data_IF_167965773206
#
_entry.id   IF_167965773206
#
_cell.length_a   1.000
_cell.length_b   1.000
_cell.length_c   1.000
_cell.angle_alpha   90.00
_cell.angle_beta   90.00
_cell.angle_gamma   90.00
#
_symmetry.space_group_name_H-M   'P 1'
#
loop_
_entity.id
_entity.type
_entity.pdbx_description
1 polymer ?
#
# COMPACT_ATOMS: atom_id res chain seq x y z
N UNK A 1 -31.69 -65.71 -7.72
CA UNK A 1 -31.18 -65.04 -8.06
C UNK A 1 -31.51 -63.50 -8.47
N UNK A 2 -31.26 -62.73 -7.42
CA UNK A 2 -31.20 -61.20 -7.65
C UNK A 2 -30.35 -60.67 -6.31
N UNK A 3 -29.34 -60.21 -6.97
CA UNK A 3 -28.78 -59.23 -5.67
C UNK A 3 -28.96 -57.71 -5.68
N UNK A 4 -29.70 -57.51 -4.90
CA UNK A 4 -29.64 -55.46 -4.42
C UNK A 4 -28.63 -54.76 -3.99
N UNK A 5 -27.64 -54.41 -5.54
CA UNK A 5 -26.94 -53.44 -4.60
C UNK A 5 -27.13 -52.70 -4.43
N UNK A 6 -27.39 -52.01 -3.17
CA UNK A 6 -27.25 -50.83 -2.41
C UNK A 6 -26.62 -49.71 -3.02
N UNK A 7 -26.50 -48.94 -3.49
CA UNK A 7 -25.33 -47.87 -4.51
C UNK A 7 -25.62 -46.59 -3.24
N UNK A 8 -24.80 -46.26 -2.00
CA UNK A 8 -24.60 -45.00 -1.01
C UNK A 8 -24.50 -44.20 -2.42
N UNK A 9 -24.55 -43.27 -2.85
CA UNK A 9 -24.36 -42.07 -2.80
C UNK A 9 -23.85 -40.96 -1.92
N UNK A 10 -22.88 -41.01 -1.62
CA UNK A 10 -21.87 -40.13 -0.85
C UNK A 10 -22.12 -38.99 -1.20
N UNK A 11 -23.17 -37.80 -0.73
CA UNK A 11 -23.26 -36.20 -1.36
C UNK A 11 -22.15 -35.72 -0.54
N UNK A 12 -21.18 -35.32 -0.70
CA UNK A 12 -20.31 -34.47 -0.30
C UNK A 12 -20.52 -33.18 -0.67
N UNK A 13 -21.43 -32.96 0.02
CA UNK A 13 -22.15 -30.96 0.66
C UNK A 13 -19.95 -30.38 0.83
N UNK A 14 -19.87 -30.19 -0.34
CA UNK A 14 -18.92 -28.59 -0.32
C UNK A 14 -20.18 -27.75 0.37
N UNK A 15 -19.56 -27.57 1.68
CA UNK A 15 -19.95 -26.35 2.17
C UNK A 15 -18.59 -25.47 1.37
N UNK A 16 -19.33 -24.36 0.64
CA UNK A 16 -18.49 -23.06 0.73
C UNK A 16 -18.20 -22.32 1.26
N UNK A 17 -17.26 -21.96 2.32
CA UNK A 17 -17.04 -21.57 3.35
C UNK A 17 -16.68 -20.18 2.37
N UNK A 18 -17.61 -19.58 2.51
CA UNK A 18 -17.64 -17.97 2.14
C UNK A 18 -16.42 -17.35 2.86
N UNK A 19 -15.46 -16.49 2.66
CA UNK A 19 -14.45 -15.35 3.44
C UNK A 19 -15.46 -14.80 4.31
N UNK A 20 -15.30 -14.56 5.01
CA UNK A 20 -15.94 -13.82 6.66
C UNK A 20 -15.64 -12.40 6.66
N UNK A 21 -16.22 -11.32 6.21
CA UNK A 21 -16.00 -9.81 6.49
C UNK A 21 -16.08 -9.84 8.07
N UNK A 22 -15.08 -9.19 8.40
CA UNK A 22 -15.08 -9.20 10.10
C UNK A 22 -14.80 -7.90 10.55
N UNK A 23 -15.67 -7.06 10.79
CA UNK A 23 -15.21 -5.87 11.49
C UNK A 23 -14.81 -6.07 12.76
N UNK A 24 -14.20 -5.76 13.48
CA UNK A 24 -13.62 -5.40 15.24
C UNK A 24 -13.75 -4.32 15.60
N UNK A 25 -15.52 -3.72 15.48
CA UNK A 25 -15.52 -2.61 15.64
C UNK A 25 -14.76 -2.70 17.29
N UNK A 26 -14.04 -1.95 17.57
CA UNK A 26 -13.08 -1.98 19.07
C UNK A 26 -13.78 -0.85 20.06
N UNK A 27 -14.33 -1.39 20.99
CA UNK A 27 -15.04 -0.74 21.98
C UNK A 27 -13.33 -0.63 22.63
N UNK A 28 -11.98 -1.62 22.28
CA UNK A 28 -10.46 -1.69 22.84
C UNK A 28 -10.23 -0.46 21.40
N UNK A 29 -9.65 0.69 22.34
CA UNK A 29 -8.48 1.12 21.01
C UNK A 29 -7.73 0.69 20.84
N UNK A 30 -7.10 0.57 19.60
CA UNK A 30 -5.96 0.08 18.97
C UNK A 30 -4.74 0.91 19.00
N UNK A 31 -4.02 0.56 19.92
CA UNK A 31 -2.66 1.75 19.88
C UNK A 31 -0.87 1.07 19.22
N UNK A 32 -0.52 2.49 18.68
CA UNK A 32 1.02 1.94 18.62
C UNK A 32 1.96 1.39 19.46
N UNK A 33 2.67 0.78 19.09
CA UNK A 33 3.84 0.39 20.28
C UNK A 33 4.78 1.43 20.75
N UNK A 34 4.97 2.32 19.31
CA UNK A 34 6.27 3.50 19.55
C UNK A 34 5.90 4.04 18.37
N UNK A 35 5.77 5.47 18.65
CA UNK A 35 5.89 6.76 18.21
C UNK A 35 7.31 7.22 17.91
N UNK A 36 7.79 7.73 16.72
CA UNK A 36 8.68 8.27 16.48
C UNK A 36 8.92 9.48 15.62
N UNK A 37 9.67 10.77 16.20
CA UNK A 37 9.20 11.55 15.03
C UNK A 37 10.40 11.65 13.93
N UNK A 38 9.98 11.66 12.52
CA UNK A 38 10.77 11.81 11.58
C UNK A 38 11.45 12.81 11.48
N UNK A 39 12.81 13.28 10.95
CA UNK A 39 13.63 14.33 10.86
C UNK A 39 13.03 15.10 10.07
N UNK A 40 13.20 16.37 10.19
CA UNK A 40 12.33 17.70 9.40
C UNK A 40 12.70 17.65 8.07
N UNK A 41 13.82 17.31 7.26
CA UNK A 41 14.59 17.04 6.06
C UNK A 41 13.26 16.12 5.20
N UNK A 42 12.76 15.55 6.21
CA UNK A 42 11.42 14.13 5.38
C UNK A 42 10.29 15.33 6.20
N UNK A 43 9.70 16.07 5.06
CA UNK A 43 8.61 17.24 4.95
C UNK A 43 7.73 16.83 3.97
N UNK A 44 6.38 16.11 4.39
CA UNK A 44 5.43 15.04 3.77
C UNK A 44 5.50 13.34 3.36
N UNK A 45 5.71 12.35 4.12
CA UNK A 45 6.07 11.38 3.64
C UNK A 45 4.74 10.86 2.90
N UNK A 46 4.79 10.21 1.61
CA UNK A 46 4.01 9.73 0.99
C UNK A 46 3.91 7.85 0.52
N UNK A 47 5.21 8.03 0.94
CA UNK A 47 5.37 6.45 0.89
C UNK A 47 6.74 5.75 1.79
N UNK A 48 6.71 4.15 2.07
CA UNK A 48 7.69 3.69 3.25
C UNK A 48 7.53 2.22 2.63
N UNK A 49 9.29 2.12 2.81
CA UNK A 49 9.38 0.72 2.48
C UNK A 49 10.66 0.41 3.78
N UNK A 50 11.18 -0.85 4.08
CA UNK A 50 12.26 -1.26 4.56
C UNK A 50 12.83 -1.69 3.98
N UNK A 51 14.48 -1.36 3.96
CA UNK A 51 15.42 -2.03 3.22
C UNK A 51 16.88 -1.72 3.41
N UNK A 52 17.48 -2.55 3.69
CA UNK A 52 19.11 -2.11 3.94
C UNK A 52 19.40 -1.58 5.66
N UNK A 53 18.26 -2.48 6.17
CA UNK A 53 18.35 -1.70 7.84
C UNK A 53 17.79 -0.59 7.94
N UNK A 54 17.24 0.66 7.28
CA UNK A 54 16.66 1.56 7.27
C UNK A 54 15.26 1.74 6.69
N UNK A 55 14.56 2.46 6.90
CA UNK A 55 13.13 2.94 6.11
C UNK A 55 13.85 3.60 5.18
N UNK A 56 13.12 3.30 3.99
CA UNK A 56 13.11 4.55 3.07
C UNK A 56 11.66 5.01 2.88
N UNK A 57 11.62 6.23 2.50
CA UNK A 57 10.28 7.53 2.19
C UNK A 57 10.77 8.16 0.50
N UNK A 58 9.72 8.54 -0.17
CA UNK A 58 9.78 9.53 -0.75
C UNK A 58 8.82 10.58 0.41
N UNK A 59 8.99 12.09 -0.55
CA UNK A 59 8.06 13.13 0.13
C UNK A 59 6.99 13.31 -1.04
N UNK A 60 6.20 13.56 -0.73
CA UNK A 60 4.90 14.01 -1.57
C UNK A 60 5.12 15.14 -2.73
N UNK A 61 4.45 15.33 -3.62
CA UNK A 61 4.19 16.42 -5.07
C UNK A 61 4.86 17.63 -4.56
N UNK A 62 5.22 17.93 -5.72
CA UNK A 62 6.34 19.38 -5.44
C UNK A 62 7.26 19.24 -4.88
N UNK A 63 8.05 18.03 -4.24
CA UNK A 63 9.18 18.20 -3.33
C UNK A 63 10.29 17.97 -4.60
N UNK A 64 11.16 17.49 -3.88
CA UNK A 64 12.79 17.30 -4.75
C UNK A 64 12.87 15.84 -5.15
N UNK A 65 13.07 15.39 -6.01
CA UNK A 65 12.84 13.79 -6.66
C UNK A 65 14.10 13.13 -5.82
N UNK A 66 14.09 13.06 -4.36
CA UNK A 66 14.54 12.57 -3.77
C UNK A 66 14.21 10.91 -2.96
N UNK A 67 14.76 9.77 -2.61
CA UNK A 67 14.30 8.86 -2.03
C UNK A 67 15.02 9.09 -0.08
N UNK A 68 14.93 9.51 0.84
CA UNK A 68 14.91 9.27 1.96
C UNK A 68 15.20 7.97 2.73
N UNK A 69 16.88 7.88 2.97
CA UNK A 69 16.91 6.70 4.13
C UNK A 69 17.36 7.10 5.75
N UNK A 70 16.22 6.47 6.59
CA UNK A 70 15.98 7.49 7.78
C UNK A 70 16.13 5.97 8.86
N UNK A 71 16.67 6.30 10.18
CA UNK A 71 17.17 5.17 11.04
C UNK A 71 15.59 4.96 11.73
N UNK A 72 15.36 3.30 12.15
CA UNK A 72 14.75 2.57 12.59
C UNK A 72 14.16 3.51 14.11
N UNK A 73 14.81 3.42 14.70
CA UNK A 73 14.94 4.15 16.30
C UNK A 73 15.22 5.32 16.57
N UNK A 74 15.66 5.88 15.71
CA UNK A 74 15.83 7.73 16.21
C UNK A 74 14.62 8.19 14.93
N UNK A 75 14.28 8.04 13.80
CA UNK A 75 13.95 8.32 13.04
C UNK A 75 14.68 9.53 12.33
N UNK A 76 15.93 9.47 12.68
CA UNK A 76 17.25 10.55 11.76
C UNK A 76 17.34 9.97 10.69
N UNK A 77 17.42 10.83 9.83
CA UNK A 77 17.84 10.56 8.33
C UNK A 77 19.62 9.63 8.11
N UNK A 78 19.62 9.15 7.25
CA UNK A 78 20.96 8.56 7.04
C UNK A 78 21.49 8.74 5.63
N UNK A 79 20.23 8.48 4.60
CA UNK A 79 20.78 8.46 3.32
C UNK A 79 19.77 9.49 2.35
N UNK A 80 20.11 9.81 1.73
CA UNK A 80 19.49 10.63 0.13
C UNK A 80 20.16 10.24 -1.39
N UNK A 81 18.81 9.77 -1.85
CA UNK A 81 19.46 9.04 -3.21
C UNK A 81 18.73 10.10 -4.21
N UNK A 82 19.55 10.58 -5.15
CA UNK A 82 18.42 11.61 -6.05
C UNK A 82 18.08 10.63 -7.06
N UNK A 83 16.78 10.72 -7.87
CA UNK A 83 16.39 9.84 -8.86
C UNK A 83 16.84 11.18 -9.98
N UNK A 84 17.86 10.71 -11.26
CA UNK A 84 17.86 11.46 -12.47
C UNK A 84 16.70 11.24 -12.92
N UNK A 85 16.38 12.73 -14.39
CA UNK A 85 15.75 12.49 -14.64
C UNK A 85 14.75 12.43 -14.53
N UNK A 86 14.05 12.62 -13.29
CA UNK A 86 13.16 12.24 -12.65
C UNK A 86 12.17 13.56 -12.38
N UNK A 87 10.77 14.26 -12.24
CA UNK A 87 10.46 15.38 -11.39
C UNK A 87 9.50 14.67 -10.65
N UNK A 88 9.26 15.24 -9.42
CA UNK A 88 8.67 14.53 -8.38
C UNK A 88 6.99 16.05 -8.59
N UNK A 89 6.59 15.07 -10.03
CA UNK A 89 5.07 15.97 -9.97
C UNK A 89 3.76 15.41 -9.31
N UNK A 90 3.88 14.15 -8.58
CA UNK A 90 2.94 14.06 -8.03
C UNK A 90 3.54 12.38 -7.31
N UNK A 91 4.31 12.51 -6.45
CA UNK A 91 5.14 11.29 -6.12
C UNK A 91 3.99 10.44 -4.83
N UNK A 92 3.04 9.67 -4.98
CA UNK A 92 2.23 9.14 -4.08
C UNK A 92 2.70 7.78 -3.18
N UNK A 93 3.74 7.37 -3.72
CA UNK A 93 4.02 5.84 -3.10
C UNK A 93 5.08 5.25 -3.40
N UNK A 94 5.90 4.36 -2.39
CA UNK A 94 7.17 3.50 -3.39
C UNK A 94 6.68 1.93 -2.46
N UNK A 95 7.25 1.42 -3.39
CA UNK A 95 6.90 -0.23 -2.97
C UNK A 95 8.63 -0.81 -3.53
N UNK A 96 8.74 -1.96 -3.44
CA UNK A 96 9.98 -2.91 -3.66
C UNK A 96 9.70 -4.28 -4.14
N UNK A 97 10.38 -5.02 -4.61
CA UNK A 97 10.73 -6.68 -4.91
C UNK A 97 12.24 -6.61 -4.10
N UNK A 98 12.69 -8.14 -4.92
CA UNK A 98 14.14 -8.41 -4.38
C UNK A 98 15.77 -7.59 -5.12
N UNK A 99 15.01 -7.05 -6.19
CA UNK A 99 15.93 -6.30 -6.88
C UNK A 99 15.62 -4.93 -7.06
N UNK A 100 14.69 -4.59 -7.20
CA UNK A 100 14.07 -3.40 -7.47
C UNK A 100 13.54 -2.05 -6.39
N UNK A 101 13.65 -1.09 -6.54
CA UNK A 101 12.64 -0.36 -5.72
C UNK A 101 11.73 0.59 -6.53
N UNK A 102 10.42 0.50 -6.55
CA UNK A 102 9.36 1.54 -7.15
C UNK A 102 8.83 2.49 -6.83
N UNK A 103 8.96 3.65 -7.45
CA UNK A 103 8.52 5.09 -7.23
C UNK A 103 6.84 5.27 -8.29
N UNK A 104 5.83 5.37 -7.34
CA UNK A 104 4.93 6.14 -8.17
C UNK A 104 4.41 7.24 -8.41
N UNK A 105 4.49 7.81 -9.13
CA UNK A 105 4.31 9.16 -9.65
C UNK A 105 2.85 9.11 -10.63
N UNK A 106 2.07 9.21 -9.56
CA UNK A 106 0.47 9.24 -10.36
C UNK A 106 -0.82 9.56 -9.64
N UNK A 107 -0.34 10.35 -8.63
CA UNK A 107 -1.53 10.88 -8.12
C UNK A 107 -2.20 12.05 -8.72
N UNK A 108 -3.84 12.30 -8.70
CA UNK A 108 -4.58 12.57 -9.89
C UNK A 108 -5.82 12.86 -8.83
N UNK A 109 -5.39 13.58 -7.86
CA UNK A 109 -6.71 14.95 -7.16
C UNK A 109 -7.84 15.02 -8.03
N UNK A 110 -7.36 15.91 -9.04
CA UNK A 110 -8.01 16.75 -9.97
C UNK A 110 -8.79 15.82 -10.77
N UNK A 111 -8.22 14.83 -11.22
CA UNK A 111 -9.18 13.73 -12.02
C UNK A 111 -8.61 13.96 -13.58
N UNK A 112 -8.10 15.17 -13.82
CA UNK A 112 -7.53 15.02 -14.99
C UNK A 112 -6.23 14.53 -15.84
N UNK A 113 -5.22 14.01 -14.93
CA UNK A 113 -3.95 13.12 -15.52
C UNK A 113 -4.19 12.07 -16.62
N UNK A 114 -3.55 12.21 -17.28
CA UNK A 114 -3.71 11.01 -18.95
C UNK A 114 -3.09 10.10 -19.11
N UNK A 115 -1.49 10.50 -18.23
CA UNK A 115 -0.40 9.74 -18.20
C UNK A 115 0.00 9.33 -17.24
N UNK A 116 0.43 7.61 -16.79
CA UNK A 116 0.68 7.88 -15.14
C UNK A 116 2.50 7.18 -15.52
N UNK A 117 3.18 7.51 -14.21
CA UNK A 117 4.20 6.72 -14.45
C UNK A 117 5.26 6.12 -13.07
N UNK A 118 5.81 5.02 -12.82
CA UNK A 118 6.38 4.23 -12.34
C UNK A 118 8.09 4.59 -12.78
N UNK A 119 8.50 5.14 -11.42
CA UNK A 119 10.46 4.78 -11.38
C UNK A 119 10.65 3.74 -10.86
N UNK A 120 11.21 2.75 -12.04
CA UNK A 120 12.04 1.80 -11.58
C UNK A 120 13.81 2.01 -10.96
N UNK A 121 14.22 1.73 -10.07
CA UNK A 121 15.46 1.67 -9.57
C UNK A 121 16.03 0.35 -9.20
N UNK A 122 16.97 0.07 -9.63
CA UNK A 122 18.03 -1.21 -9.21
C UNK A 122 18.40 -0.77 -7.84
N UNK A 123 18.17 -1.95 -6.88
CA UNK A 123 18.96 -1.44 -5.80
C UNK A 123 20.69 -1.59 -5.62
N UNK A 124 20.96 -2.71 -6.64
CA UNK A 124 22.17 -2.46 -6.87
C UNK A 124 22.60 -1.22 -7.14
N UNK A 125 22.18 -0.10 -7.62
CA UNK A 125 22.91 0.97 -8.07
C UNK A 125 22.79 2.13 -6.82
N UNK A 126 22.41 1.98 -5.52
CA UNK A 126 22.03 2.27 -4.22
C UNK A 126 23.69 2.17 -3.64
N UNK A 127 24.33 3.01 -3.68
CA UNK A 127 25.68 2.83 -3.04
C UNK A 127 25.88 3.35 -1.68
N UNK A 128 27.06 2.98 -0.58
CA UNK A 128 26.50 2.92 0.88
C UNK A 128 26.97 4.22 1.26
N UNK A 129 27.34 5.45 -0.04
CA UNK A 129 27.50 6.68 0.40
C UNK A 129 26.16 7.02 0.98
N UNK A 130 26.43 8.10 2.09
CA UNK A 130 25.43 9.22 2.81
C UNK A 130 24.25 9.92 1.42
N UNK A 131 24.52 10.07 0.28
CA UNK A 131 24.56 10.94 -0.75
C UNK A 131 24.81 10.07 -2.17
N UNK A 132 23.92 9.84 -3.05
CA UNK A 132 24.20 9.42 -4.05
C UNK A 132 23.11 9.46 -5.23
N UNK A 133 23.27 8.95 -6.62
CA UNK A 133 22.36 9.39 -7.73
C UNK A 133 21.98 8.30 -8.46
N UNK A 134 20.67 7.83 -8.86
CA UNK A 134 19.92 7.05 -9.35
C UNK A 134 19.75 7.19 -10.68
N UNK A 135 19.65 6.60 -11.69
CA UNK A 135 19.15 6.33 -13.28
C UNK A 135 17.75 5.61 -13.26
N UNK A 136 16.84 5.69 -13.37
CA UNK A 136 15.54 4.97 -12.92
C UNK A 136 14.71 5.09 -14.28
N UNK A 137 14.23 3.11 -14.66
CA UNK A 137 13.91 3.09 -16.15
C UNK A 137 12.30 3.61 -15.63
N UNK A 138 11.47 3.56 -16.63
CA UNK A 138 10.72 4.17 -16.73
C UNK A 138 9.38 3.68 -17.07
N UNK A 139 7.99 3.05 -16.17
CA UNK A 139 7.20 2.25 -16.82
C UNK A 139 6.17 3.59 -16.82
N UNK A 140 5.28 3.41 -18.02
CA UNK A 140 4.24 4.75 -18.53
C UNK A 140 2.92 3.79 -18.07
N UNK A 141 1.77 4.43 -17.63
CA UNK A 141 0.44 3.54 -18.10
C UNK A 141 -0.43 4.36 -18.12
N UNK A 142 -1.67 3.88 -18.44
CA UNK A 142 -2.94 4.77 -18.38
C UNK A 142 -3.75 3.45 -17.58
N UNK A 143 -4.92 3.95 -17.09
CA UNK A 143 -6.00 3.20 -16.84
C UNK A 143 -6.92 2.52 -18.04
N UNK A 144 -7.43 1.22 -18.01
CA UNK A 144 -8.03 1.00 -19.14
C UNK A 144 -9.38 1.31 -19.45
N UNK A 145 -10.09 1.74 -17.97
CA UNK A 145 -11.49 2.23 -18.18
C UNK A 145 -11.85 3.59 -17.74
N UNK A 146 -10.63 4.64 -17.41
CA UNK A 146 -10.49 6.25 -17.73
C UNK A 146 -11.01 6.75 -18.82
N UNK A 147 -11.91 7.33 -18.97
CA UNK A 147 -12.43 8.09 -19.98
C UNK A 147 -12.89 9.39 -19.93
N UNK A 148 -13.10 10.12 -18.17
CA UNK A 148 -13.90 11.22 -18.35
C UNK A 148 -12.18 11.81 -17.61
N UNK A 149 -11.40 13.13 -18.03
CA UNK A 149 -10.70 13.89 -17.63
C UNK A 149 -10.97 15.45 -17.36
N UNK A 150 -12.06 15.88 -17.12
CA UNK A 150 -12.86 16.58 -16.47
C UNK A 150 -12.46 17.00 -15.14
N UNK A 151 -12.22 18.38 -15.12
CA UNK A 151 -11.71 18.67 -13.68
C UNK A 151 -12.57 18.88 -13.08
N UNK A 152 -12.40 17.64 -11.59
CA UNK A 152 -12.96 17.58 -10.60
C UNK A 152 -12.56 17.65 -9.62
N UNK A 153 -12.54 18.76 -8.17
CA UNK A 153 -11.67 19.21 -6.79
C UNK A 153 -12.45 17.72 -6.25
N UNK A 154 -11.28 16.77 -5.76
CA UNK A 154 -10.88 15.08 -4.74
C UNK A 154 -12.82 15.20 -5.27
N UNK A 155 -13.38 14.77 -6.87
CA UNK A 155 -14.49 13.83 -7.52
C UNK A 155 -14.10 13.17 -8.67
N UNK A 156 -12.77 12.83 -8.15
CA UNK A 156 -12.17 11.72 -9.08
C UNK A 156 -12.15 10.16 -8.73
N UNK A 157 -12.51 8.95 -9.66
CA UNK A 157 -12.11 7.79 -9.19
C UNK A 157 -10.61 6.91 -9.16
N UNK A 158 -9.92 7.99 -10.17
CA UNK A 158 -8.86 7.28 -10.60
C UNK A 158 -7.50 8.38 -10.38
N UNK A 159 -7.70 8.71 -8.74
CA UNK A 159 -6.23 9.14 -7.93
C UNK A 159 -6.10 7.89 -7.46
N UNK A 160 -4.85 8.04 -6.62
CA UNK A 160 -3.67 6.69 -6.77
C UNK A 160 -2.66 7.02 -5.66
N UNK A 161 -2.95 6.54 -4.66
CA UNK A 161 -1.87 6.74 -3.58
C UNK A 161 -1.18 5.07 -2.89
N UNK A 162 -2.03 4.37 -3.66
CA UNK A 162 -1.52 3.32 -2.66
C UNK A 162 -0.79 2.00 -3.98
N UNK A 163 0.10 0.99 -3.84
CA UNK A 163 0.23 0.11 -4.72
C UNK A 163 1.64 -0.96 -4.08
N UNK A 164 1.60 -2.03 -4.29
CA UNK A 164 3.00 -2.67 -3.93
C UNK A 164 3.27 -3.63 -5.45
N UNK A 165 4.21 -4.29 -5.01
CA UNK A 165 4.77 -5.57 -5.99
C UNK A 165 4.83 -7.06 -5.44
N UNK A 166 3.92 -7.80 -6.41
CA UNK A 166 3.36 -9.10 -6.15
C UNK A 166 3.83 -10.12 -7.32
N UNK A 167 4.31 -11.27 -6.91
CA UNK A 167 5.03 -11.87 -8.30
C UNK A 167 5.76 -11.30 -9.85
N UNK A 168 5.94 -10.18 -9.26
CA UNK A 168 6.73 -9.65 -10.84
C UNK A 168 5.47 -8.94 -11.33
N UNK A 169 4.76 -8.59 -10.88
CA UNK A 169 3.97 -7.67 -10.90
C UNK A 169 3.59 -6.25 -9.96
N UNK A 170 2.85 -5.15 -10.43
CA UNK A 170 2.51 -3.88 -10.17
C UNK A 170 1.26 -4.14 -9.74
N UNK A 171 0.73 -3.87 -8.51
CA UNK A 171 -0.85 -4.11 -7.99
C UNK A 171 -0.70 -2.57 -7.71
N UNK A 172 -1.60 -1.70 -8.17
CA UNK A 172 -2.49 -0.43 -7.65
C UNK A 172 -3.21 -0.69 -6.94
N UNK A 173 -3.99 0.30 -6.17
CA UNK A 173 -5.10 0.56 -5.51
C UNK A 173 -5.43 2.24 -5.43
N UNK A 174 -6.90 2.01 -5.76
CA UNK A 174 -7.21 3.75 -6.23
C UNK A 174 -7.60 4.49 -4.70
N UNK A 175 -7.14 5.83 -4.91
CA UNK A 175 -8.10 6.79 -3.65
C UNK A 175 -9.09 7.33 -4.36
N UNK A 176 -10.33 6.68 -4.61
CA UNK A 176 -11.69 7.14 -4.96
C UNK A 176 -12.56 7.81 -4.32
N UNK A 177 -12.02 9.17 -4.79
CA UNK A 177 -12.47 10.29 -4.22
C UNK A 177 -14.75 10.04 -3.79
N UNK A 178 -14.98 9.48 -5.21
CA UNK A 178 -16.39 9.34 -5.45
C UNK A 178 -17.01 8.36 -4.31
N UNK A 179 -16.52 7.45 -4.08
CA UNK A 179 -17.68 6.65 -3.47
C UNK A 179 -16.85 6.07 -1.98
N UNK A 180 -15.65 6.07 -2.34
CA UNK A 180 -14.29 5.84 -1.11
C UNK A 180 -14.40 4.24 -0.86
N UNK A 181 -14.12 3.80 -2.56
CA UNK A 181 -13.91 2.54 -2.48
C UNK A 181 -12.73 1.90 -3.10
N UNK A 182 -11.67 1.11 -3.46
CA UNK A 182 -10.55 1.00 -3.50
C UNK A 182 -10.32 -0.14 -4.99
N UNK A 183 -10.14 0.63 -5.82
CA UNK A 183 -10.01 -0.06 -7.34
C UNK A 183 -8.81 -0.95 -7.64
N UNK A 184 -8.57 -2.58 -7.12
CA UNK A 184 -7.56 -2.67 -7.74
C UNK A 184 -6.90 -2.97 -9.61
N UNK A 185 -6.01 -2.52 -9.35
CA UNK A 185 -5.29 -2.57 -11.11
C UNK A 185 -3.72 -3.22 -10.69
N UNK A 186 -4.16 -4.26 -12.08
CA UNK A 186 -2.75 -4.66 -12.39
C UNK A 186 -1.90 -4.43 -13.40
N UNK A 187 -0.13 -4.10 -13.53
CA UNK A 187 0.47 -3.91 -14.78
C UNK A 187 1.59 -4.72 -14.73
N UNK A 188 2.62 -4.90 -15.51
CA UNK A 188 3.73 -5.41 -15.59
C UNK A 188 5.13 -4.66 -14.20
N UNK A 189 5.63 -4.92 -14.29
CA UNK A 189 7.16 -4.15 -13.15
C UNK A 189 8.01 -4.36 -14.29
N UNK A 190 8.08 -4.14 -15.42
CA UNK A 190 9.32 -4.23 -16.47
C UNK A 190 8.83 -2.63 -17.03
N UNK A 191 9.67 -2.12 -18.31
CA UNK A 191 10.07 -0.84 -18.36
C UNK A 191 8.89 -1.28 -19.66
N UNK A 192 8.15 0.09 -19.72
CA UNK A 192 7.14 0.22 -21.09
C UNK A 192 6.04 0.94 -20.69
N UNK A 193 5.05 0.84 -21.90
CA UNK A 193 3.71 1.49 -21.61
C UNK A 193 2.77 0.38 -21.86
N UNK A 194 1.63 0.61 -21.03
CA UNK A 194 0.67 -0.31 -20.53
C UNK A 194 -0.29 0.35 -20.40
N UNK A 195 -1.46 -0.52 -20.28
CA UNK A 195 -2.57 -0.30 -19.52
C UNK A 195 -2.96 -1.19 -18.22
N UNK A 196 -3.18 -0.20 -17.17
CA UNK A 196 -3.36 -0.77 -16.12
C UNK A 196 -4.91 -1.43 -16.10
N UNK A 197 -4.66 -2.64 -15.94
CA UNK A 197 -5.72 -3.96 -15.74
C UNK A 197 -6.82 -3.72 -14.64
N UNK A 198 -7.76 -3.65 -14.37
CA UNK A 198 -8.48 -3.90 -13.58
C UNK A 198 -9.25 -5.15 -13.13
N UNK A 199 -8.81 -5.15 -12.06
CA UNK A 199 -9.74 -7.07 -11.37
C UNK A 199 -10.41 -6.80 -10.69
N UNK A 200 -10.33 -6.08 -9.47
CA UNK A 200 -11.26 -6.09 -8.49
C UNK A 200 -12.00 -4.74 -7.23
N UNK A 201 -12.86 -4.72 -7.31
CA UNK A 201 -13.27 -3.08 -6.04
C UNK A 201 -13.83 -3.41 -4.88
N UNK A 202 -12.77 -2.94 -4.29
CA UNK A 202 -13.16 -3.51 -2.79
C UNK A 202 -14.30 -2.00 -1.78
N UNK A 203 -15.45 -2.36 -1.45
CA UNK A 203 -15.87 -1.62 -0.37
C UNK A 203 -14.60 -0.71 0.40
N UNK A 204 -13.79 -0.11 0.53
CA UNK A 204 -12.65 0.17 2.01
C UNK A 204 -13.37 0.90 3.11
N UNK A 205 -14.40 1.49 2.87
CA UNK A 205 -15.36 2.81 3.77
C UNK A 205 -14.33 3.61 4.22
N UNK A 206 -13.49 4.13 2.87
CA UNK A 206 -12.40 5.40 3.15
C UNK A 206 -11.55 5.43 2.13
N UNK A 207 -11.09 6.69 1.93
CA UNK A 207 -9.57 6.75 1.19
C UNK A 207 -8.15 5.97 1.53
N UNK A 208 -8.06 4.89 0.61
CA UNK A 208 -6.86 3.96 0.83
C UNK A 208 -5.50 5.23 0.27
N UNK A 209 -4.78 5.02 1.13
CA UNK A 209 -3.39 6.05 0.91
C UNK A 209 -1.82 5.17 1.05
N UNK A 210 -1.70 3.58 1.28
CA UNK A 210 -0.56 3.33 1.36
C UNK A 210 -1.22 1.59 1.45
N UNK A 211 -0.42 1.46 0.18
CA UNK A 211 -0.52 -0.59 0.73
C UNK A 211 1.02 -1.24 0.65
N UNK A 212 1.02 -2.12 1.75
CA UNK A 212 2.06 -3.14 1.69
C UNK A 212 1.71 -4.70 1.41
N UNK A 213 2.94 -5.18 0.91
CA UNK A 213 2.55 -7.06 1.25
C UNK A 213 3.56 -7.77 2.01
N UNK A 214 3.36 -9.18 2.97
CA UNK A 214 4.43 -9.35 4.12
C UNK A 214 5.71 -10.27 2.90
N UNK A 215 6.34 -10.07 3.72
CA UNK A 215 7.61 -10.93 2.79
C UNK A 215 7.10 -12.26 2.42
N UNK A 216 6.48 -12.85 3.17
CA UNK A 216 5.95 -14.32 3.10
C UNK A 216 4.67 -14.36 2.05
N UNK A 217 4.12 -13.29 1.41
CA UNK A 217 2.88 -13.15 0.61
C UNK A 217 1.86 -13.69 0.95
N UNK A 218 1.79 -13.36 2.45
CA UNK A 218 0.37 -14.23 2.93
C UNK A 218 -0.50 -13.02 3.80
N UNK A 219 -0.58 -11.65 3.35
CA UNK A 219 -0.62 -11.14 4.45
C UNK A 219 -0.65 -9.65 3.61
N UNK A 220 -1.97 -9.03 2.88
CA UNK A 220 -2.02 -7.83 2.15
C UNK A 220 -2.62 -6.68 3.73
N UNK A 221 -1.77 -5.62 4.04
CA UNK A 221 -2.18 -4.80 4.32
C UNK A 221 -2.44 -2.82 3.65
N UNK A 222 -3.52 -2.54 3.74
CA UNK A 222 -3.70 -1.60 3.60
C UNK A 222 -4.10 -0.04 4.45
N UNK A 223 -3.68 0.92 4.53
CA UNK A 223 -4.20 1.85 5.32
C UNK A 223 -4.67 2.95 4.47
N UNK A 224 -5.65 3.80 5.05
CA UNK A 224 -6.20 5.05 4.41
C UNK A 224 -6.99 5.61 6.01
N UNK A 225 -7.65 6.92 5.67
CA UNK A 225 -8.56 7.66 6.63
C UNK A 225 -10.09 7.51 5.69
N UNK A 226 -11.26 8.42 6.62
CA UNK A 226 -12.39 8.49 6.49
C UNK A 226 -12.40 9.53 7.33
N UNK A 227 -12.37 11.02 6.07
CA UNK A 227 -12.56 12.27 7.08
C UNK A 227 -11.70 12.54 8.52
N UNK A 228 -10.47 12.35 8.05
CA UNK A 228 -9.14 12.17 9.24
C UNK A 228 -9.53 10.69 10.25
N UNK A 229 -10.14 9.78 10.28
CA UNK A 229 -10.31 8.97 10.91
C UNK A 229 -9.53 7.83 10.37
N UNK A 230 -8.17 7.26 10.80
CA UNK A 230 -7.31 6.44 10.11
C UNK A 230 -7.81 5.36 10.41
N UNK A 231 -7.34 4.55 8.94
CA UNK A 231 -8.36 2.40 9.91
C UNK A 231 -6.64 2.21 8.88
N UNK A 232 -6.83 0.74 9.03
CA UNK A 232 -6.23 -0.31 8.61
C UNK A 232 -7.45 -1.41 8.28
N UNK A 233 -6.87 -1.87 6.63
CA UNK A 233 -7.54 -3.18 6.40
C UNK A 233 -6.14 -4.13 6.73
N UNK A 234 -6.56 -5.34 6.97
CA UNK A 234 -5.83 -6.85 6.68
C UNK A 234 -6.43 -7.69 6.38
N UNK A 235 -5.55 -8.28 5.08
CA UNK A 235 -6.43 -9.11 4.20
C UNK A 235 -5.60 -10.59 4.26
N UNK A 236 -6.00 -11.57 4.69
CA UNK A 236 -4.97 -13.36 4.42
C UNK A 236 -6.00 -14.29 4.00
N UNK A 237 -5.15 -15.42 3.53
CA UNK A 237 -6.21 -16.37 2.43
C UNK A 237 -6.85 -16.09 1.60
N UNK A 238 -6.46 -15.25 0.88
CA UNK A 238 -6.49 -14.54 -0.56
C UNK A 238 -6.36 -15.72 -1.70
N UNK A 239 -7.12 -15.79 -2.79
CA UNK A 239 -6.97 -16.27 -3.82
C UNK A 239 -5.93 -15.99 -4.83
N UNK A 240 -4.86 -16.41 -5.06
CA UNK A 240 -3.72 -15.55 -5.81
C UNK A 240 -3.82 -13.89 -5.86
N UNK A 241 -4.20 -13.42 -7.35
CA UNK A 241 -4.39 -11.71 -7.27
C UNK A 241 -5.83 -11.09 -6.69
N UNK A 242 -6.52 -11.61 -6.20
CA UNK A 242 -7.53 -11.49 -5.53
C UNK A 242 -7.67 -11.26 -4.02
N UNK A 243 -6.53 -10.18 -3.60
CA UNK A 243 -6.67 -9.93 -2.62
C UNK A 243 -7.02 -9.41 -1.63
N UNK A 244 -9.04 -9.50 -1.95
CA UNK A 244 -10.06 -8.95 -1.40
C UNK A 244 -10.83 -10.29 -0.86
N UNK A 245 -10.26 -11.65 -1.92
CA UNK A 245 -11.16 -12.48 -1.47
C UNK A 245 -11.25 -13.60 -0.35
N UNK A 246 -10.43 -13.38 0.37
CA UNK A 246 -10.02 -13.73 1.44
C UNK A 246 -10.66 -13.36 2.57
N UNK A 247 -10.01 -13.79 4.05
CA UNK A 247 -10.06 -13.31 5.52
C UNK A 247 -9.74 -11.52 5.82
N UNK A 248 -10.57 -10.76 6.11
CA UNK A 248 -10.44 -9.17 5.80
C UNK A 248 -10.64 -8.93 7.51
N UNK A 249 -10.27 -7.95 8.04
CA UNK A 249 -10.13 -7.35 8.96
C UNK A 249 -10.12 -5.99 8.93
N UNK A 250 -11.02 -4.85 9.45
CA UNK A 250 -10.96 -3.79 9.76
C UNK A 250 -10.23 -3.19 11.07
N UNK A 251 -9.12 -2.36 11.15
CA UNK A 251 -8.56 -1.52 12.45
C UNK A 251 -9.16 -0.05 12.64
N UNK A 252 -9.74 0.08 13.37
CA UNK A 252 -10.12 1.73 13.21
C UNK A 252 -8.63 1.89 14.71
N UNK A 253 -7.84 3.04 14.11
CA UNK A 253 -6.91 3.54 14.90
C UNK A 253 -7.23 4.91 15.63
N UNK A 254 -8.19 4.95 16.24
CA UNK A 254 -8.41 5.88 16.85
C UNK A 254 -7.26 6.72 18.02
N UNK A 255 -6.70 5.82 18.39
CA UNK A 255 -5.43 6.57 18.99
C UNK A 255 -4.50 7.55 18.21
N UNK A 256 -4.30 7.45 16.91
CA UNK A 256 -4.23 8.50 15.90
C UNK A 256 -4.95 9.45 15.29
N UNK A 257 -6.07 9.16 15.91
CA UNK A 257 -7.55 10.61 15.18
C UNK A 257 -6.55 11.88 14.56
N UNK A 258 -7.17 12.32 13.40
CA UNK A 258 -6.51 13.21 12.85
C UNK A 258 -5.32 13.07 12.19
N UNK A 259 -4.18 12.14 12.30
CA UNK A 259 -3.17 11.66 11.50
C UNK A 259 -3.60 11.27 9.98
N UNK A 260 -3.22 12.37 9.21
CA UNK A 260 -3.56 11.96 8.18
C UNK A 260 -2.35 10.74 7.20
N UNK A 261 -2.57 9.76 7.50
CA UNK A 261 -1.79 8.36 7.21
C UNK A 261 -1.39 8.29 5.60
N UNK A 262 -0.29 8.27 5.28
CA UNK A 262 -0.14 7.87 4.05
C UNK A 262 0.95 6.96 3.19
N UNK A 263 1.30 5.95 4.41
CA UNK A 263 1.93 4.79 3.81
C UNK A 263 2.19 4.13 5.00
N UNK A 264 1.98 2.56 4.31
CA UNK A 264 2.24 1.24 5.20
C UNK A 264 3.37 0.65 4.75
N UNK A 265 4.28 0.00 6.17
CA UNK A 265 5.17 -1.20 5.50
C UNK A 265 5.62 -2.52 6.27
N UNK A 266 5.70 -3.45 6.26
CA UNK A 266 6.54 -4.37 6.52
C UNK A 266 7.87 -4.23 6.90
N UNK A 267 8.18 -4.97 7.75
CA UNK A 267 9.90 -4.87 7.79
C UNK A 267 10.26 -6.27 7.18
N UNK A 268 11.03 -6.57 6.11
CA UNK A 268 11.22 -8.00 5.40
C UNK A 268 10.98 -9.34 6.67
N UNK A 269 11.72 -8.93 8.10
CA UNK A 269 11.92 -10.12 9.11
C UNK A 269 11.07 -9.93 9.77
N UNK A 270 10.06 -9.04 10.05
CA UNK A 270 8.91 -9.01 10.89
C UNK A 270 7.52 -9.23 10.20
N UNK A 271 6.75 -10.04 9.83
CA UNK A 271 5.25 -10.07 9.63
C UNK A 271 4.29 -9.90 10.55
N UNK A 272 5.06 -9.95 12.26
CA UNK A 272 4.02 -9.89 13.29
C UNK A 272 3.82 -8.32 13.47
N UNK A 273 4.38 -7.55 12.85
CA UNK A 273 4.26 -5.65 12.63
C UNK A 273 3.91 -5.04 11.37
N UNK A 274 3.52 -4.06 11.68
CA UNK A 274 3.16 -3.13 10.64
C UNK A 274 3.57 -1.24 10.79
N UNK A 275 3.89 -0.77 9.95
CA UNK A 275 4.92 0.54 10.56
C UNK A 275 4.02 1.76 9.76
N UNK A 276 3.42 2.28 9.70
CA UNK A 276 2.56 3.43 9.37
C UNK A 276 3.15 4.80 9.76
N UNK A 277 3.74 5.73 8.48
CA UNK A 277 3.79 7.18 8.63
C UNK A 277 2.56 7.84 8.33
N UNK A 278 2.62 9.19 8.61
CA UNK A 278 1.99 10.21 8.57
C UNK A 278 2.44 11.68 8.20
N UNK A 279 1.11 12.33 7.90
CA UNK A 279 2.34 13.82 6.96
C UNK A 279 1.93 14.57 8.19
N UNK A 280 2.24 15.77 8.59
CA UNK A 280 2.22 16.92 8.97
C UNK A 280 1.11 17.32 8.86
N UNK A 281 -0.43 17.19 9.89
CA UNK A 281 -1.57 17.36 9.92
C UNK A 281 -1.62 17.70 11.28
N UNK A 282 -2.66 18.16 12.44
CA UNK A 282 -2.69 18.18 13.50
C UNK A 282 -1.57 17.47 14.42
N UNK A 283 -0.88 16.05 13.70
CA UNK A 283 0.17 15.32 14.23
C UNK A 283 1.49 15.88 13.13
N UNK A 284 2.34 15.78 14.38
CA UNK A 284 3.50 16.04 13.90
C UNK A 284 4.23 14.95 13.29
N UNK A 285 4.62 14.71 11.84
CA UNK A 285 5.42 14.21 11.24
C UNK A 285 6.06 13.12 11.96
N UNK A 286 5.27 11.96 11.91
CA UNK A 286 5.89 10.33 12.53
C UNK A 286 6.02 9.26 11.86
N UNK A 287 6.37 8.06 12.11
CA UNK A 287 6.12 6.62 12.16
C UNK A 287 5.74 6.08 13.63
N UNK A 288 4.85 5.26 13.22
CA UNK A 288 3.87 4.65 14.33
C UNK A 288 4.21 2.98 14.00
N UNK A 289 4.23 2.12 15.26
CA UNK A 289 4.47 1.01 15.12
C UNK A 289 3.42 -0.03 15.43
N UNK A 290 2.67 -0.41 15.17
CA UNK A 290 1.59 -1.65 14.95
C UNK A 290 1.50 -3.23 15.71
N UNK A 291 1.27 -3.51 16.23
CA UNK A 291 1.81 -5.42 16.24
C UNK A 291 0.29 -5.95 15.85
N UNK A 292 0.10 -6.72 14.48
CA UNK A 292 -0.71 -7.36 14.02
C UNK A 292 -0.52 -8.72 14.56
N UNK A 293 0.56 -9.33 14.97
CA UNK A 293 0.52 -10.92 15.54
C UNK A 293 -1.13 -11.23 16.10
N UNK A 294 -1.40 -10.24 17.28
CA UNK A 294 -3.05 -10.88 17.81
C UNK A 294 -4.03 -10.49 17.10
N UNK A 295 -3.71 -10.03 15.69
CA UNK A 295 -5.15 -10.28 14.48
C UNK A 295 -4.84 -11.23 13.46
N UNK A 296 -3.75 -11.81 13.53
CA UNK A 296 -3.59 -12.87 12.95
C UNK A 296 -3.99 -14.06 13.49
N UNK A 297 -4.29 -13.87 14.81
CA UNK A 297 -5.11 -15.48 15.43
C UNK A 297 -6.77 -14.44 15.31
N UNK A 298 -7.03 -13.46 15.55
CA UNK A 298 -8.61 -13.27 15.29
C UNK A 298 -8.78 -13.99 13.75
N UNK A 299 -8.28 -13.66 12.69
CA UNK A 299 -8.55 -14.08 11.60
C UNK A 299 -8.17 -15.43 11.28
N UNK A 300 -7.47 -15.90 12.22
CA UNK A 300 -7.25 -17.58 12.14
C UNK A 300 -7.98 -18.30 12.55
N UNK A 301 -8.77 -17.95 13.61
CA UNK A 301 -10.18 -18.54 13.78
C UNK A 301 -11.42 -18.43 13.51
#
# INVERSE_FOLDING_TARGET
>A
MRKITTLIITLLLFSNLSAQERFIDTALIYKPLKKIKLASAINETSGLIYYDNLFWTINDSGGKPIIYGFNEKTGGLKKKVKVLFSDNFDWESICQDSLYIYIGDFGNNSGTRKLYKIFKISKKSITDKTKCSVIPEVINFTYEDQTDFTRGNLQTAYDCEAFMCYNDKLYLFSKNWKTRHTTLYKLPNTKGKYKAKKLFTFNSDGLITGADISKDNKIVALIGYKNFYPFMWIFTDFKKDNFFSGNKVRLNLNSIYNAQTESIAFKKADTDTVYVTCEKSKFKQSIFTFPIKKIKKIINY
#
